data_IF_478611533101
#
_entry.id   IF_478611533101
#
_cell.length_a   1.000
_cell.length_b   1.000
_cell.length_c   1.000
_cell.angle_alpha   90.00
_cell.angle_beta   90.00
_cell.angle_gamma   90.00
#
_symmetry.space_group_name_H-M   'P 1'
#
loop_
_entity.id
_entity.type
_entity.pdbx_description
1 polymer ?
#
# COMPACT_ATOMS: atom_id res chain seq x y z
N UNK A 1 28.23 23.06 -14.72
CA UNK A 1 27.37 22.98 -15.20
C UNK A 1 26.51 21.08 -15.10
N UNK A 2 25.55 20.77 -14.44
CA UNK A 2 25.32 19.39 -14.71
C UNK A 2 25.11 19.02 -16.29
N UNK A 3 25.91 17.49 -16.56
CA UNK A 3 25.67 17.34 -17.71
C UNK A 3 24.62 16.66 -18.13
N UNK A 4 24.34 17.65 -19.42
CA UNK A 4 23.11 17.09 -19.90
C UNK A 4 23.07 15.71 -20.80
N UNK A 5 22.38 15.16 -19.52
CA UNK A 5 22.53 13.41 -20.05
C UNK A 5 21.12 13.53 -21.48
N UNK A 6 21.69 13.47 -22.76
CA UNK A 6 20.97 12.54 -23.62
C UNK A 6 20.42 11.53 -23.98
N UNK A 7 19.43 11.41 -23.38
CA UNK A 7 18.80 9.95 -23.86
C UNK A 7 19.28 8.71 -24.57
N UNK A 8 19.99 7.75 -23.47
CA UNK A 8 20.31 6.52 -23.62
C UNK A 8 19.96 5.44 -22.95
N UNK A 9 20.28 4.26 -22.64
CA UNK A 9 20.05 3.06 -22.00
C UNK A 9 20.86 3.23 -20.72
N UNK A 10 19.89 3.80 -19.75
CA UNK A 10 20.57 3.87 -18.34
C UNK A 10 20.47 3.14 -17.59
N UNK A 11 21.82 2.78 -16.71
CA UNK A 11 21.71 1.53 -15.80
C UNK A 11 21.15 2.18 -14.29
N UNK A 12 20.67 1.44 -13.63
CA UNK A 12 19.68 1.85 -12.68
C UNK A 12 20.94 3.07 -11.51
N UNK A 13 19.84 3.99 -11.51
CA UNK A 13 20.40 5.29 -10.88
C UNK A 13 20.42 5.08 -9.52
N UNK A 14 21.55 4.44 -8.89
CA UNK A 14 21.61 4.54 -7.41
C UNK A 14 21.27 5.78 -6.29
N UNK A 15 21.86 6.81 -7.01
CA UNK A 15 22.25 8.44 -5.89
C UNK A 15 20.41 8.71 -5.91
N UNK A 16 19.19 8.14 -6.97
CA UNK A 16 18.03 8.70 -7.11
C UNK A 16 16.91 7.38 -5.82
N UNK A 17 17.64 6.36 -5.44
CA UNK A 17 17.13 5.32 -4.47
C UNK A 17 18.26 5.98 -3.04
N UNK A 18 18.95 6.19 -3.13
CA UNK A 18 19.70 7.10 -1.76
C UNK A 18 18.91 8.31 -1.75
N UNK A 19 18.43 9.17 -1.83
CA UNK A 19 17.59 10.24 -2.24
C UNK A 19 16.60 10.08 -1.41
N UNK A 20 15.71 9.20 -1.98
CA UNK A 20 14.21 8.20 -1.32
C UNK A 20 14.61 8.00 -0.48
N UNK A 21 15.64 6.95 -0.32
CA UNK A 21 16.13 6.20 1.36
C UNK A 21 16.25 7.20 2.25
N UNK A 22 16.99 8.48 2.09
CA UNK A 22 17.35 9.48 3.24
C UNK A 22 16.34 10.41 3.16
N UNK A 23 15.38 11.17 2.69
CA UNK A 23 14.10 11.16 2.30
C UNK A 23 12.72 10.48 3.46
N UNK A 24 12.68 9.08 3.38
CA UNK A 24 12.07 7.98 3.93
C UNK A 24 12.46 7.92 5.27
N UNK A 25 13.88 8.26 5.71
CA UNK A 25 14.32 8.32 6.83
C UNK A 25 14.29 9.37 7.96
N UNK A 26 14.45 10.68 7.43
CA UNK A 26 14.14 11.92 7.88
C UNK A 26 12.55 12.12 8.21
N UNK A 27 11.90 11.21 7.03
CA UNK A 27 10.45 12.13 7.07
C UNK A 27 9.23 10.59 8.05
N UNK A 28 10.04 9.96 8.00
CA UNK A 28 9.25 8.70 8.65
C UNK A 28 9.64 7.77 9.49
N UNK A 29 11.05 7.98 9.74
CA UNK A 29 12.07 7.41 10.36
C UNK A 29 12.45 5.80 10.37
N UNK A 30 11.95 5.64 8.65
CA UNK A 30 12.32 4.07 7.81
C UNK A 30 13.62 4.45 7.12
N UNK A 31 14.70 3.93 7.06
CA UNK A 31 15.33 3.94 6.06
C UNK A 31 15.48 2.40 5.49
N UNK A 32 14.59 2.71 4.07
CA UNK A 32 14.28 1.14 2.91
C UNK A 32 15.57 1.20 2.91
N UNK A 33 16.33 -0.31 2.87
CA UNK A 33 17.33 -0.99 1.66
C UNK A 33 16.94 -0.24 0.40
N UNK A 34 18.14 0.37 -0.28
CA UNK A 34 17.72 0.38 -2.03
C UNK A 34 18.15 -0.93 -2.58
N UNK A 35 18.70 -1.84 -2.31
CA UNK A 35 18.43 -3.03 -3.32
C UNK A 35 17.43 -3.61 -3.31
N UNK A 36 16.77 -3.67 -2.43
CA UNK A 36 15.07 -3.86 -2.23
C UNK A 36 13.82 -3.23 -3.49
N UNK A 37 14.70 -1.88 -3.72
CA UNK A 37 13.75 -1.16 -4.60
C UNK A 37 14.10 -1.15 -5.80
N UNK A 38 12.68 -0.72 -6.69
CA UNK A 38 12.73 -0.93 -8.38
C UNK A 38 11.89 0.45 -8.32
N UNK A 39 12.15 1.02 -10.06
CA UNK A 39 11.41 1.96 -10.84
C UNK A 39 9.93 1.46 -11.12
N UNK A 40 9.50 2.19 -10.71
CA UNK A 40 8.32 2.19 -11.92
C UNK A 40 7.45 3.18 -12.28
N UNK A 41 6.51 3.16 -14.00
CA UNK A 41 6.28 4.01 -13.92
C UNK A 41 4.80 4.85 -13.31
N UNK A 42 4.54 4.00 -12.48
CA UNK A 42 3.64 4.68 -11.21
C UNK A 42 3.14 4.19 -10.52
N UNK A 43 2.17 4.67 -9.96
CA UNK A 43 1.22 3.35 -8.58
C UNK A 43 0.44 2.27 -9.45
N UNK A 44 -0.40 3.42 -9.98
CA UNK A 44 -1.45 2.52 -10.71
C UNK A 44 -1.15 1.28 -11.57
N UNK A 45 0.03 1.31 -12.66
CA UNK A 45 0.96 0.19 -12.73
C UNK A 45 1.35 -0.80 -12.08
N UNK A 46 2.12 -0.11 -11.16
CA UNK A 46 2.62 -1.17 -9.88
C UNK A 46 1.70 -1.75 -9.30
N UNK A 47 0.39 -1.45 -9.03
CA UNK A 47 -0.79 -1.97 -8.83
C UNK A 47 -1.00 -3.44 -9.40
N UNK A 48 -1.69 -3.22 -10.80
CA UNK A 48 -2.04 -4.09 -12.23
C UNK A 48 -1.03 -5.18 -12.18
N UNK A 49 0.62 -4.87 -12.31
CA UNK A 49 1.55 -5.90 -12.10
C UNK A 49 1.32 -6.73 -10.67
N UNK A 50 1.35 -6.01 -9.69
CA UNK A 50 1.40 -6.91 -8.46
C UNK A 50 0.45 -8.05 -8.66
N UNK A 51 -1.22 -7.22 -8.82
CA UNK A 51 -2.17 -8.13 -8.70
C UNK A 51 -2.26 -9.08 -9.76
N UNK A 52 -1.33 -9.17 -10.82
CA UNK A 52 -1.30 -10.40 -12.12
C UNK A 52 -0.79 -10.96 -11.45
N UNK A 53 0.73 -10.96 -10.43
CA UNK A 53 1.89 -11.71 -10.61
C UNK A 53 1.82 -12.71 -9.42
N UNK A 54 0.94 -12.09 -8.24
CA UNK A 54 1.14 -12.53 -6.84
C UNK A 54 -0.48 -12.80 -6.28
N UNK A 55 -1.18 -12.66 -7.39
CA UNK A 55 -2.78 -13.65 -7.40
C UNK A 55 -2.92 -14.51 -8.42
N UNK A 56 -3.76 -15.74 -8.29
CA UNK A 56 -4.35 -16.67 -9.03
C UNK A 56 -5.24 -15.65 -10.07
N UNK A 57 -5.22 -16.41 -11.02
CA UNK A 57 -6.81 -15.98 -11.88
C UNK A 57 -7.67 -16.26 -11.06
N UNK A 58 -9.05 -15.36 -11.06
CA UNK A 58 -10.79 -15.73 -10.52
C UNK A 58 -10.17 -15.95 -9.00
N UNK A 59 -8.96 -15.32 -8.52
CA UNK A 59 -8.99 -15.30 -7.24
C UNK A 59 -9.75 -13.81 -6.12
N UNK A 60 -9.56 -13.71 -5.14
CA UNK A 60 -10.24 -12.60 -4.55
C UNK A 60 -9.24 -11.67 -3.92
N UNK A 61 -9.45 -10.28 -4.04
CA UNK A 61 -8.72 -9.56 -3.68
C UNK A 61 -9.32 -8.11 -2.82
N UNK A 62 -8.45 -8.15 -1.85
CA UNK A 62 -9.45 -7.24 -0.66
C UNK A 62 -8.72 -5.76 -0.67
N UNK A 63 -9.81 -5.12 -0.66
CA UNK A 63 -9.79 -3.67 -0.42
C UNK A 63 -10.44 -3.40 0.82
N UNK A 64 -9.69 -2.10 1.18
CA UNK A 64 -11.16 -1.39 2.57
C UNK A 64 -12.31 0.00 1.25
N UNK A 65 -13.00 -0.16 1.73
CA UNK A 65 -14.17 0.69 1.14
C UNK A 65 -15.26 2.04 2.03
N UNK A 66 -14.92 3.23 1.35
CA UNK A 66 -14.89 3.64 -0.21
C UNK A 66 -13.23 3.51 -0.09
N UNK A 67 -12.43 3.78 -1.49
CA UNK A 67 -11.37 3.50 -1.73
C UNK A 67 -11.22 4.26 -3.19
N UNK A 68 -9.85 4.47 -3.51
CA UNK A 68 -9.38 5.24 -4.52
C UNK A 68 -9.82 3.86 -5.96
N UNK A 69 -10.89 4.55 -6.53
CA UNK A 69 -11.81 3.89 -7.72
C UNK A 69 -10.44 2.67 -8.61
N UNK A 70 -9.41 3.30 -8.80
CA UNK A 70 -8.57 2.28 -9.88
C UNK A 70 -8.07 1.01 -9.27
N UNK A 71 -8.62 0.93 -8.21
CA UNK A 71 -8.26 -0.36 -7.10
C UNK A 71 -9.57 -1.48 -7.65
N UNK A 72 -10.07 -0.56 -8.38
CA UNK A 72 -11.65 -1.77 -9.03
C UNK A 72 -10.46 -2.34 -10.38
N UNK A 73 -10.49 -1.27 -10.83
CA UNK A 73 -9.54 -1.74 -12.25
C UNK A 73 -8.80 -2.33 -12.35
N UNK A 74 -7.91 -1.65 -11.32
CA UNK A 74 -6.86 -2.94 -12.04
C UNK A 74 -6.67 -4.62 -10.79
N UNK A 75 -7.76 -4.62 -10.37
CA UNK A 75 -8.18 -5.98 -9.72
C UNK A 75 -8.68 -6.55 -11.08
N UNK A 76 -10.13 -6.12 -11.53
CA UNK A 76 -10.94 -6.83 -12.37
C UNK A 76 -10.47 -6.95 -13.77
N UNK A 77 -9.51 -5.77 -13.98
CA UNK A 77 -8.45 -6.13 -15.63
C UNK A 77 -8.04 -7.21 -15.68
N UNK A 78 -7.40 -8.03 -14.56
CA UNK A 78 -6.77 -9.38 -14.57
C UNK A 78 -7.69 -10.50 -14.31
N UNK A 79 -8.98 -10.62 -14.19
CA UNK A 79 -9.95 -11.86 -13.77
C UNK A 79 -10.18 -11.99 -12.42
N UNK A 80 -9.85 -10.91 -11.41
CA UNK A 80 -10.08 -11.26 -10.04
C UNK A 80 -11.27 -10.19 -9.50
N UNK A 81 -11.69 -10.89 -8.44
CA UNK A 81 -12.74 -10.19 -8.12
C UNK A 81 -12.72 -9.61 -6.88
N UNK A 82 -12.81 -8.26 -6.71
CA UNK A 82 -12.53 -7.37 -5.64
C UNK A 82 -13.62 -8.00 -4.28
N UNK A 83 -13.32 -8.12 -3.18
CA UNK A 83 -13.97 -8.44 -1.88
C UNK A 83 -13.95 -7.31 -1.03
N UNK A 84 -14.92 -6.39 -0.61
CA UNK A 84 -14.83 -5.08 0.46
C UNK A 84 -15.08 -5.70 1.58
N UNK A 85 -13.79 -5.16 2.68
CA UNK A 85 -14.11 -4.56 3.73
C UNK A 85 -15.00 -2.92 3.75
N UNK A 86 -16.26 -3.09 4.27
CA UNK A 86 -16.35 -1.85 4.23
C UNK A 86 -16.07 -0.77 5.77
N UNK A 87 -15.93 0.11 5.10
CA UNK A 87 -15.44 0.85 6.78
C UNK A 87 -16.72 1.56 7.17
N UNK A 88 -16.45 1.86 8.68
CA UNK A 88 -18.44 2.24 9.00
C UNK A 88 -18.12 3.31 9.47
N UNK A 89 -18.68 4.14 9.86
CA UNK A 89 -19.07 5.87 9.48
C UNK A 89 -19.57 6.05 10.88
N UNK A 90 -19.29 6.89 11.63
CA UNK A 90 -19.73 6.85 12.80
C UNK A 90 -19.29 8.57 13.46
N UNK A 91 -20.34 9.54 13.11
CA UNK A 91 -20.58 10.91 13.95
C UNK A 91 -19.34 11.41 12.82
N UNK A 92 -18.22 10.94 11.20
CA UNK A 92 -17.57 12.00 11.09
C UNK A 92 -16.42 10.91 11.41
N UNK A 93 -16.92 9.70 12.00
CA UNK A 93 -15.61 9.10 12.51
C UNK A 93 -15.31 7.74 11.75
N UNK A 94 -14.25 7.65 11.37
CA UNK A 94 -14.44 6.14 10.39
C UNK A 94 -13.41 5.05 11.21
N UNK A 95 -14.00 3.79 11.57
CA UNK A 95 -13.56 2.37 12.08
C UNK A 95 -13.44 1.06 10.94
N UNK A 96 -12.71 0.22 11.42
CA UNK A 96 -12.59 -0.91 10.90
C UNK A 96 -13.49 -1.81 11.42
N UNK A 97 -14.88 -2.56 10.52
CA UNK A 97 -15.64 -3.51 10.97
C UNK A 97 -14.17 -4.65 10.86
N UNK A 98 -13.58 -5.35 12.28
CA UNK A 98 -12.83 -6.63 12.25
C UNK A 98 -13.45 -7.88 12.63
N UNK A 99 -14.41 -7.92 12.08
CA UNK A 99 -14.93 -9.34 11.78
C UNK A 99 -15.26 -9.50 10.68
N UNK A 100 -15.57 -8.54 10.18
CA UNK A 100 -15.98 -8.52 8.57
C UNK A 100 -14.43 -8.90 7.42
N UNK A 101 -13.56 -7.72 7.91
CA UNK A 101 -12.06 -7.75 7.90
C UNK A 101 -11.53 -9.61 7.97
N UNK A 102 -11.68 -9.98 9.32
CA UNK A 102 -11.11 -11.56 9.26
C UNK A 102 -11.82 -11.99 8.62
N UNK A 103 -13.34 -11.89 8.11
CA UNK A 103 -13.91 -13.19 7.45
C UNK A 103 -13.46 -12.77 5.69
N UNK A 104 -13.20 -11.58 5.38
CA UNK A 104 -12.84 -10.90 4.17
C UNK A 104 -11.01 -11.86 3.85
N UNK A 105 -10.70 -11.40 4.39
CA UNK A 105 -9.34 -11.94 4.76
C UNK A 105 -8.81 -13.38 5.05
N UNK A 106 -9.50 -14.15 5.40
CA UNK A 106 -9.97 -15.67 5.11
C UNK A 106 -10.03 -16.28 3.63
N UNK A 107 -10.92 -15.41 2.79
CA UNK A 107 -11.12 -16.05 1.58
C UNK A 107 -10.04 -14.99 0.34
N UNK A 108 -9.16 -14.10 0.87
CA UNK A 108 -8.74 -12.99 0.10
C UNK A 108 -7.11 -13.80 -0.71
N UNK A 109 -6.70 -13.66 -1.52
CA UNK A 109 -4.99 -13.80 -2.18
C UNK A 109 -4.28 -12.72 -2.02
N UNK A 110 -4.98 -11.43 -2.15
CA UNK A 110 -4.45 -10.24 -1.71
C UNK A 110 -5.03 -9.95 -1.12
N UNK A 111 -4.75 -8.26 0.09
CA UNK A 111 -5.17 -7.09 0.67
C UNK A 111 -4.45 -5.35 -0.12
N UNK A 112 -4.80 -5.00 -0.73
CA UNK A 112 -4.11 -3.65 -1.18
C UNK A 112 -4.73 -2.75 0.39
N UNK A 113 -3.93 -2.36 0.69
CA UNK A 113 -4.02 -1.16 2.09
C UNK A 113 -3.64 0.11 1.11
N UNK A 114 -4.72 0.97 1.01
CA UNK A 114 -4.31 2.35 1.31
C UNK A 114 -3.67 3.29 2.59
N UNK A 115 -2.87 3.95 2.49
CA UNK A 115 -2.40 4.52 3.80
C UNK A 115 -1.24 5.73 3.19
N UNK A 116 -1.50 6.97 3.77
CA UNK A 116 -2.75 7.38 4.11
C UNK A 116 -3.96 6.93 3.45
N UNK A 117 -5.03 6.67 3.55
CA UNK A 117 -6.47 6.33 3.46
C UNK A 117 -7.42 7.54 2.18
N UNK A 118 -7.22 7.18 0.89
CA UNK A 118 -7.92 7.96 0.32
C UNK A 118 -9.26 7.20 -0.53
N UNK A 119 -10.47 8.22 -0.23
CA UNK A 119 -10.72 9.61 0.11
C UNK A 119 -10.75 10.09 1.37
N UNK A 120 -10.90 9.06 2.40
CA UNK A 120 -11.37 9.31 3.85
C UNK A 120 -9.98 10.64 4.38
N UNK A 121 -8.85 10.59 4.05
CA UNK A 121 -7.99 10.91 4.75
C UNK A 121 -7.40 10.33 5.76
N UNK A 122 -7.58 9.33 6.22
CA UNK A 122 -7.15 8.46 6.98
C UNK A 122 -5.88 8.64 7.36
N UNK A 123 -5.50 8.18 8.44
CA UNK A 123 -3.85 7.81 8.93
C UNK A 123 -3.81 7.40 10.04
N UNK A 124 -3.68 5.79 9.24
CA UNK A 124 -3.91 4.44 10.30
C UNK A 124 -2.96 4.96 11.72
N UNK A 125 -3.51 4.26 12.62
CA UNK A 125 -3.16 4.30 13.80
C UNK A 125 -2.32 2.76 14.18
N UNK A 126 -0.62 3.07 14.82
CA UNK A 126 -0.26 1.73 14.55
C UNK A 126 -1.13 0.38 15.01
N UNK A 127 -1.93 0.52 16.09
CA UNK A 127 -2.75 -0.29 16.92
C UNK A 127 -3.41 -1.04 15.44
N UNK A 128 -3.78 -0.25 14.55
CA UNK A 128 -4.82 -0.71 13.67
C UNK A 128 -4.24 -1.89 12.25
N UNK A 129 -2.96 -0.82 12.02
CA UNK A 129 -1.87 -1.33 11.00
C UNK A 129 -1.44 -2.72 11.70
N UNK A 130 -1.30 -3.35 13.27
CA UNK A 130 -0.48 -3.95 13.28
C UNK A 130 -1.72 -5.54 13.54
N UNK A 131 -3.15 -4.76 14.01
CA UNK A 131 -4.67 -5.93 13.84
C UNK A 131 -4.51 -6.19 12.48
N UNK A 132 -4.16 -5.42 11.33
CA UNK A 132 -5.08 -5.70 10.15
C UNK A 132 -3.11 -6.53 9.79
N UNK A 133 -2.41 -6.29 9.98
CA UNK A 133 -1.01 -7.54 9.38
C UNK A 133 -1.21 -9.08 9.91
N UNK A 134 -1.57 -9.06 11.59
CA UNK A 134 -1.65 -10.12 11.72
C UNK A 134 -2.67 -11.04 11.83
N UNK A 135 -3.96 -10.49 11.07
CA UNK A 135 -4.89 -11.07 10.80
C UNK A 135 -4.39 -11.55 8.91
N UNK A 136 -3.58 -11.00 8.28
CA UNK A 136 -3.44 -10.84 7.22
C UNK A 136 -2.36 -12.23 7.51
N UNK A 137 -1.35 -12.49 8.27
CA UNK A 137 -0.81 -13.14 8.33
C UNK A 137 -1.03 -14.69 9.14
N UNK A 138 -2.06 -14.55 9.92
CA UNK A 138 -3.04 -15.81 10.03
C UNK A 138 -3.53 -16.48 9.30
N UNK A 139 -4.49 -15.78 7.87
CA UNK A 139 -4.53 -16.19 6.73
C UNK A 139 -3.41 -16.60 5.89
N UNK A 140 -2.07 -16.21 5.93
CA UNK A 140 -0.82 -16.04 4.57
C UNK A 140 -1.52 -14.97 3.35
N UNK A 141 -2.13 -13.97 3.69
CA UNK A 141 -2.37 -12.96 2.46
C UNK A 141 -1.22 -12.55 2.62
N UNK A 142 -0.72 -11.86 1.51
CA UNK A 142 0.41 -11.12 0.97
C UNK A 142 -0.37 -9.66 1.27
N UNK A 143 0.25 -8.48 1.50
CA UNK A 143 -0.03 -7.24 1.61
C UNK A 143 0.60 -6.10 1.07
N UNK A 144 -0.02 -5.57 -0.11
CA UNK A 144 0.52 -4.64 -0.90
C UNK A 144 0.08 -3.09 -0.18
N UNK A 145 1.29 -2.27 0.10
CA UNK A 145 0.20 -0.98 0.66
C UNK A 145 1.05 -0.01 -0.25
N UNK A 146 -0.52 1.05 -0.38
CA UNK A 146 -0.30 2.19 -1.29
C UNK A 146 0.14 3.63 -0.76
N UNK A 147 1.12 3.94 -0.78
CA UNK A 147 1.77 4.79 0.18
C UNK A 147 2.36 6.21 -0.19
N UNK A 148 1.16 6.70 -1.62
CA UNK A 148 1.18 7.24 -2.38
C UNK A 148 1.17 9.11 -1.79
N UNK A 149 0.13 8.70 -0.38
CA UNK A 149 0.29 10.10 0.24
C UNK A 149 0.91 10.60 1.38
N UNK A 150 1.94 9.50 1.99
CA UNK A 150 2.37 9.51 2.83
C UNK A 150 2.94 10.98 3.60
N UNK A 151 3.48 12.02 2.49
CA UNK A 151 4.09 12.66 2.70
C UNK A 151 2.70 14.55 2.93
N UNK A 152 1.57 13.46 2.94
CA UNK A 152 0.39 14.61 2.55
C UNK A 152 -0.18 14.54 3.99
N UNK A 153 0.30 14.10 4.98
CA UNK A 153 -0.56 14.22 6.71
C UNK A 153 -0.90 15.50 7.22
N UNK A 154 -2.04 15.66 7.67
CA UNK A 154 -1.80 16.80 8.43
C UNK A 154 -1.12 16.84 10.07
N UNK A 155 -1.11 17.82 10.56
CA UNK A 155 -0.12 18.42 11.53
C UNK A 155 -0.97 17.60 12.74
N UNK A 156 0.04 16.87 13.76
CA UNK A 156 -0.11 16.12 14.80
C UNK A 156 -0.49 14.62 14.47
N UNK A 157 0.00 14.11 13.19
CA UNK A 157 -0.85 12.60 12.25
C UNK A 157 0.95 12.62 11.88
N UNK A 158 1.31 11.26 12.14
CA UNK A 158 2.29 10.74 11.50
C UNK A 158 2.26 9.58 10.80
N UNK A 159 2.32 9.08 9.58
CA UNK A 159 2.11 8.11 8.82
C UNK A 159 3.42 7.20 9.21
N UNK A 160 2.88 5.97 9.20
CA UNK A 160 3.83 4.86 9.58
C UNK A 160 4.06 3.88 8.37
N UNK A 161 5.14 3.58 7.85
CA UNK A 161 5.30 2.78 6.44
C UNK A 161 5.49 1.66 6.71
N UNK A 162 4.55 0.75 6.18
CA UNK A 162 4.47 -0.78 6.40
C UNK A 162 5.37 -1.39 6.74
N UNK A 163 6.90 -1.27 5.81
CA UNK A 163 7.84 -2.20 6.10
C UNK A 163 8.27 -1.86 7.50
N UNK A 164 8.15 -0.57 8.31
CA UNK A 164 8.69 -0.55 9.48
C UNK A 164 7.90 -1.40 10.52
N UNK A 165 6.70 -1.07 10.11
CA UNK A 165 5.37 -1.78 11.48
C UNK A 165 5.84 -3.18 11.62
N UNK A 166 6.55 -4.25 11.04
CA UNK A 166 6.88 -5.44 10.74
C UNK A 166 8.30 -5.62 10.84
N UNK A 167 8.77 -5.60 12.21
CA UNK A 167 9.62 -6.71 13.02
C UNK A 167 8.90 -7.58 13.11
N UNK A 168 9.09 -9.07 12.23
CA UNK A 168 8.58 -10.15 12.73
C UNK A 168 9.63 -10.66 13.77
#
# INVERSE_FOLDING_TARGET
MPEKVYGGYTSRNEAYFEAYADWQKKRHGWKPDIKNMSYALGVVPSLSAIVKLFTPSNSKVMIQTPVYPEFYDVIEAWDRTVIENRLVEENGNWSIDWKDFEEKASQASLFILCSPHNPLGIVWERKDLERMFSICKKYSVPVVSDEIHSDLVFHGKKHIPRLWSIRM
#
